data_IF_988646350609
#
_entry.id   IF_988646350609
#
_cell.length_a   1.000
_cell.length_b   1.000
_cell.length_c   1.000
_cell.angle_alpha   90.00
_cell.angle_beta   90.00
_cell.angle_gamma   90.00
#
_symmetry.space_group_name_H-M   'P 1'
#
loop_
_entity.id
_entity.type
_entity.pdbx_description
1 polymer ?
#
# COMPACT_ATOMS: atom_id res chain seq x y z
N UNK A 1 -17.59 7.67 28.44
CA UNK A 1 -17.67 6.28 29.60
C UNK A 1 -18.26 5.21 28.19
N UNK A 2 -17.99 4.08 27.95
CA UNK A 2 -17.78 3.16 26.87
C UNK A 2 -18.45 2.21 27.58
N UNK A 3 -20.46 2.24 26.72
CA UNK A 3 -21.55 1.38 27.37
C UNK A 3 -22.13 0.67 26.63
N UNK A 4 -22.20 -0.69 26.54
CA UNK A 4 -23.05 -1.20 25.38
C UNK A 4 -24.43 -0.49 25.02
N UNK A 5 -25.04 0.12 23.73
CA UNK A 5 -26.12 0.84 24.04
C UNK A 5 -26.29 0.77 21.81
N UNK A 6 -27.77 0.84 21.52
CA UNK A 6 -27.76 1.43 20.30
C UNK A 6 -27.41 2.19 20.14
N UNK A 7 -26.60 2.86 18.82
CA UNK A 7 -26.59 3.57 18.21
C UNK A 7 -27.56 4.27 17.18
N UNK A 8 -27.80 6.07 17.48
CA UNK A 8 -29.05 6.13 16.69
C UNK A 8 -28.36 6.11 14.92
N UNK A 9 -29.42 6.25 14.08
CA UNK A 9 -29.32 5.54 12.88
C UNK A 9 -29.48 7.73 12.63
N UNK A 10 -29.41 8.55 13.05
CA UNK A 10 -28.74 9.69 12.51
C UNK A 10 -27.42 9.96 12.91
N UNK A 11 -26.73 9.77 13.69
CA UNK A 11 -25.37 9.46 14.26
C UNK A 11 -24.00 9.67 12.61
N UNK A 12 -23.92 10.77 12.96
CA UNK A 12 -22.45 10.92 11.91
C UNK A 12 -21.05 9.76 12.68
N UNK A 13 -20.84 9.24 13.43
CA UNK A 13 -20.18 8.54 14.36
C UNK A 13 -20.44 7.01 14.86
N UNK A 14 -19.34 6.20 14.44
CA UNK A 14 -19.91 5.45 15.07
C UNK A 14 -18.83 4.43 15.96
N UNK A 15 -18.96 4.14 17.29
CA UNK A 15 -18.15 3.29 18.42
C UNK A 15 -18.43 1.84 18.35
N UNK A 16 -17.31 1.08 18.33
CA UNK A 16 -17.26 -0.18 18.56
C UNK A 16 -16.45 -0.31 19.74
N UNK A 17 -16.58 -0.97 20.45
CA UNK A 17 -15.85 -1.85 21.73
C UNK A 17 -15.84 -2.96 21.49
N UNK A 18 -14.54 -3.98 20.36
CA UNK A 18 -14.45 -5.13 20.98
C UNK A 18 -13.59 -5.65 21.92
N UNK A 19 -13.65 -6.57 22.28
CA UNK A 19 -12.78 -7.43 23.28
C UNK A 19 -12.39 -8.81 22.71
N UNK A 20 -11.25 -8.73 22.54
CA UNK A 20 -10.54 -9.90 22.06
C UNK A 20 -9.87 -10.79 22.92
N UNK A 21 -10.33 -12.17 23.12
CA UNK A 21 -9.54 -12.99 24.47
C UNK A 21 -8.56 -14.11 23.82
N UNK A 22 -7.65 -14.46 24.37
CA UNK A 22 -6.55 -15.27 24.04
C UNK A 22 -5.98 -15.18 22.63
N UNK A 23 -5.42 -14.00 22.21
CA UNK A 23 -5.51 -13.84 20.99
C UNK A 23 -3.59 -14.23 21.27
N UNK A 24 -3.34 -14.94 20.42
CA UNK A 24 -1.75 -15.30 20.01
C UNK A 24 -1.41 -15.38 18.58
N UNK A 25 -0.38 -15.34 18.30
CA UNK A 25 0.59 -15.63 17.48
C UNK A 25 1.46 -16.33 17.43
N UNK A 26 1.80 -17.48 16.94
CA UNK A 26 2.92 -18.49 16.61
C UNK A 26 3.42 -18.36 15.34
N UNK A 27 4.65 -18.84 14.84
CA UNK A 27 5.39 -18.59 13.79
C UNK A 27 6.42 -20.26 13.88
N UNK A 28 6.56 -21.21 13.57
CA UNK A 28 7.21 -22.36 13.58
C UNK A 28 7.86 -22.73 12.18
N UNK A 29 9.48 -21.97 12.22
CA UNK A 29 10.16 -21.66 11.04
C UNK A 29 10.55 -22.99 10.28
N UNK A 30 10.90 -24.25 11.36
CA UNK A 30 10.91 -25.57 10.37
C UNK A 30 9.39 -26.38 11.20
N UNK A 31 8.36 -25.99 11.53
CA UNK A 31 7.30 -26.93 11.71
C UNK A 31 6.91 -27.91 10.51
N UNK A 32 6.34 -29.07 10.70
CA UNK A 32 6.14 -30.13 9.59
C UNK A 32 4.63 -29.79 9.46
N UNK A 33 4.79 -29.65 8.36
CA UNK A 33 2.88 -29.01 7.78
C UNK A 33 2.29 -30.46 7.93
N UNK A 34 1.00 -29.77 8.86
CA UNK A 34 -0.16 -31.37 8.89
C UNK A 34 -0.56 -31.41 7.83
N UNK A 35 -0.59 -30.74 6.80
CA UNK A 35 -1.10 -31.12 5.79
C UNK A 35 0.05 -31.36 4.90
N UNK A 36 0.37 -32.38 4.34
CA UNK A 36 1.86 -32.59 3.35
C UNK A 36 1.71 -32.38 1.68
N UNK A 37 0.18 -31.75 1.71
CA UNK A 37 -0.04 -31.09 0.05
C UNK A 37 -1.26 -30.17 0.65
N UNK A 38 -1.41 -29.42 -0.17
CA UNK A 38 -2.54 -28.03 0.39
C UNK A 38 -3.82 -28.57 -0.95
N UNK A 39 -4.66 -28.88 -1.06
CA UNK A 39 -5.55 -30.44 -1.85
C UNK A 39 -5.96 -28.97 -2.66
N UNK A 40 -5.84 -29.07 -4.30
CA UNK A 40 -6.64 -27.89 -4.97
C UNK A 40 -7.84 -28.10 -4.68
N UNK A 41 -8.92 -29.19 -4.61
CA UNK A 41 -10.26 -29.34 -4.26
C UNK A 41 -9.97 -30.25 -2.84
N UNK A 42 -10.87 -29.31 -2.01
CA UNK A 42 -11.38 -30.16 -0.37
C UNK A 42 -12.19 -30.96 -0.25
N UNK A 43 -11.61 -32.07 -0.14
CA UNK A 43 -12.58 -33.00 -0.06
C UNK A 43 -12.86 -33.03 1.49
N UNK A 44 -14.51 -33.25 1.34
CA UNK A 44 -15.03 -33.38 3.19
C UNK A 44 -14.44 -34.30 4.12
N UNK A 45 -14.10 -34.86 3.59
CA UNK A 45 -13.25 -35.92 4.30
C UNK A 45 -11.69 -35.23 5.35
N UNK A 46 -11.38 -34.53 4.36
CA UNK A 46 -9.94 -33.71 4.40
C UNK A 46 -10.31 -32.71 5.28
N UNK A 47 -11.02 -31.96 4.79
CA UNK A 47 -11.71 -30.66 5.56
C UNK A 47 -11.88 -31.24 7.21
N UNK A 48 -12.78 -31.92 7.79
CA UNK A 48 -13.56 -32.82 8.83
C UNK A 48 -12.20 -33.19 9.65
N UNK A 49 -11.10 -34.04 8.40
CA UNK A 49 -9.81 -33.98 9.78
C UNK A 49 -8.75 -32.91 10.24
N UNK A 50 -8.63 -31.96 8.84
CA UNK A 50 -8.09 -30.36 9.39
C UNK A 50 -8.97 -30.14 10.61
N UNK A 51 -10.34 -29.82 10.81
CA UNK A 51 -10.93 -29.06 11.46
C UNK A 51 -10.65 -29.77 12.90
N UNK A 52 -10.14 -31.09 12.86
CA UNK A 52 -9.89 -31.70 14.02
C UNK A 52 -8.46 -31.83 14.33
N UNK A 53 -7.32 -31.60 13.56
CA UNK A 53 -5.95 -31.27 14.00
C UNK A 53 -6.18 -29.77 14.79
N UNK A 54 -6.73 -28.77 13.84
CA UNK A 54 -7.13 -27.69 14.54
C UNK A 54 -7.57 -27.39 15.89
N UNK A 55 -8.47 -27.96 16.26
CA UNK A 55 -9.45 -28.05 17.56
C UNK A 55 -8.25 -28.64 18.68
N UNK A 56 -7.87 -29.80 18.09
CA UNK A 56 -6.39 -30.64 18.95
C UNK A 56 -5.56 -29.64 19.05
N UNK A 57 -4.75 -28.76 18.48
CA UNK A 57 -3.84 -27.99 18.23
C UNK A 57 -4.35 -26.57 19.05
N UNK A 58 -4.97 -25.73 18.93
CA UNK A 58 -5.96 -24.91 19.69
C UNK A 58 -5.92 -25.24 21.43
N UNK A 59 -6.28 -26.58 22.02
CA UNK A 59 -6.29 -26.97 23.05
C UNK A 59 -4.68 -26.86 23.86
N UNK A 60 -4.00 -27.83 23.47
CA UNK A 60 -2.72 -28.19 23.03
C UNK A 60 -1.39 -27.73 23.48
N UNK A 61 -1.42 -26.09 22.22
CA UNK A 61 -0.77 -25.46 21.55
C UNK A 61 0.26 -26.26 20.90
N UNK A 62 -0.19 -27.00 20.29
CA UNK A 62 1.23 -27.75 19.28
C UNK A 62 0.13 -28.54 18.26
N UNK A 63 1.27 -29.13 17.16
CA UNK A 63 1.05 -29.69 15.87
C UNK A 63 2.11 -30.69 16.15
N UNK A 64 1.32 -32.15 15.97
CA UNK A 64 1.73 -33.38 15.33
C UNK A 64 3.02 -33.52 16.46
N UNK A 65 3.01 -33.12 17.63
CA UNK A 65 3.84 -33.16 18.84
C UNK A 65 5.10 -32.08 18.76
N UNK A 66 5.13 -31.55 18.01
CA UNK A 66 5.78 -30.16 18.01
C UNK A 66 4.90 -28.86 18.83
N UNK A 67 5.25 -28.45 20.46
CA UNK A 67 4.99 -27.24 20.59
C UNK A 67 4.74 -25.98 19.58
N UNK A 68 4.05 -25.09 19.53
CA UNK A 68 4.00 -23.78 19.21
C UNK A 68 4.97 -22.61 19.81
N UNK A 69 5.89 -22.06 18.64
CA UNK A 69 6.64 -21.16 19.08
C UNK A 69 6.23 -19.52 18.83
N UNK A 70 5.72 -19.40 20.25
CA UNK A 70 4.86 -17.74 20.14
C UNK A 70 6.02 -16.88 19.75
N UNK A 71 4.98 -16.14 19.02
CA UNK A 71 5.85 -14.41 18.62
C UNK A 71 5.01 -13.71 19.94
N UNK A 72 3.78 -13.78 19.85
CA UNK A 72 3.04 -13.13 21.22
C UNK A 72 2.05 -14.36 21.73
N UNK A 73 2.34 -14.44 23.11
CA UNK A 73 1.74 -15.06 24.10
C UNK A 73 0.42 -14.88 23.79
N UNK A 74 -0.54 -15.79 24.40
CA UNK A 74 -2.53 -15.44 24.78
C UNK A 74 -2.47 -14.25 25.40
N UNK A 75 -3.08 -12.93 24.65
CA UNK A 75 -3.09 -11.77 25.88
C UNK A 75 -4.92 -12.08 25.44
N UNK A 76 -5.29 -11.13 26.29
CA UNK A 76 -6.69 -10.43 26.46
C UNK A 76 -6.29 -8.97 26.24
N UNK A 77 -7.03 -8.28 24.90
CA UNK A 77 -7.42 -6.77 24.73
C UNK A 77 -8.65 -6.37 24.63
N UNK A 78 -8.56 -4.89 24.78
CA UNK A 78 -9.89 -4.00 24.64
C UNK A 78 -9.94 -2.97 23.66
N UNK A 79 -10.38 -3.15 22.29
CA UNK A 79 -9.90 -2.59 21.53
C UNK A 79 -10.89 -1.34 21.18
N UNK A 80 -10.90 -0.11 21.27
CA UNK A 80 -12.08 1.00 20.90
C UNK A 80 -11.60 1.35 19.66
N UNK A 81 -12.89 1.78 18.91
CA UNK A 81 -12.36 1.87 17.43
C UNK A 81 -14.18 2.83 17.15
N UNK A 82 -13.32 4.37 16.88
CA UNK A 82 -14.54 5.46 16.50
C UNK A 82 -14.42 5.47 15.10
N UNK A 83 -15.17 5.22 14.44
CA UNK A 83 -14.85 5.41 12.68
C UNK A 83 -16.34 6.76 12.87
N UNK A 84 -15.33 7.39 11.73
CA UNK A 84 -16.69 8.87 11.26
C UNK A 84 -17.08 8.63 10.03
N UNK A 85 -17.85 8.81 9.82
CA UNK A 85 -18.62 8.48 8.53
C UNK A 85 -19.83 9.75 7.91
N UNK A 86 -19.17 10.60 8.37
CA UNK A 86 -19.76 12.19 7.82
C UNK A 86 -19.79 12.19 6.39
N UNK A 87 -20.84 12.71 5.67
CA UNK A 87 -20.87 12.55 4.14
C UNK A 87 -20.48 13.59 3.58
N UNK A 88 -19.57 14.94 4.88
CA UNK A 88 -19.50 15.97 4.26
C UNK A 88 -18.07 16.16 3.56
N UNK A 89 -17.63 15.59 2.36
CA UNK A 89 -16.44 15.63 1.19
C UNK A 89 -15.23 15.64 2.22
N UNK A 90 -15.04 15.64 3.90
CA UNK A 90 -14.20 15.29 4.40
C UNK A 90 -13.81 13.73 4.56
N UNK A 91 -12.28 13.34 4.21
CA UNK A 91 -11.65 11.78 4.95
C UNK A 91 -12.50 11.36 5.61
N UNK A 92 -12.72 9.74 5.70
CA UNK A 92 -13.57 9.33 6.74
C UNK A 92 -12.49 9.08 7.77
N UNK A 93 -12.25 9.43 8.97
CA UNK A 93 -10.95 9.05 9.86
C UNK A 93 -11.57 8.23 11.16
N UNK A 94 -11.03 6.94 10.66
CA UNK A 94 -10.67 6.17 11.73
C UNK A 94 -9.96 5.99 12.98
N UNK A 95 -10.39 6.06 14.20
CA UNK A 95 -9.37 5.85 15.36
C UNK A 95 -9.88 4.82 16.48
N UNK A 96 -8.43 4.36 16.44
CA UNK A 96 -8.39 3.40 17.23
C UNK A 96 -6.98 2.81 18.59
N UNK A 97 -8.26 2.99 19.95
CA UNK A 97 -7.56 2.94 20.80
C UNK A 97 -7.62 1.63 21.23
N UNK A 98 -6.48 1.12 21.21
CA UNK A 98 -6.11 -0.53 21.93
C UNK A 98 -5.32 -0.26 23.34
N UNK A 99 -5.89 -0.87 24.51
CA UNK A 99 -5.94 -1.60 25.93
C UNK A 99 -5.20 -2.20 26.13
N UNK A 100 -3.77 -2.04 25.92
CA UNK A 100 -2.78 -3.82 26.56
C UNK A 100 -2.84 -3.92 27.76
N UNK A 101 -2.61 -4.84 28.32
CA UNK A 101 -2.42 -4.90 29.73
C UNK A 101 -1.17 -5.57 30.28
N UNK A 102 -1.27 -6.80 29.71
CA UNK A 102 0.09 -7.33 29.57
C UNK A 102 0.62 -8.44 28.41
N UNK A 103 1.33 -7.77 27.48
CA UNK A 103 1.77 -8.49 26.60
C UNK A 103 3.18 -9.19 26.35
N UNK A 104 3.20 -10.48 26.25
CA UNK A 104 4.67 -11.31 26.37
C UNK A 104 5.15 -11.59 24.70
N UNK A 105 6.12 -10.55 24.04
CA UNK A 105 6.26 -11.13 23.36
C UNK A 105 7.58 -11.28 22.84
N UNK A 106 8.19 -12.52 22.00
CA UNK A 106 9.42 -12.84 21.95
C UNK A 106 10.02 -12.86 20.81
N UNK A 107 10.84 -13.74 19.72
CA UNK A 107 11.40 -13.60 18.86
C UNK A 107 12.61 -13.96 18.76
N UNK A 108 12.72 -15.66 18.30
CA UNK A 108 13.96 -16.48 17.62
C UNK A 108 14.84 -15.82 16.76
N UNK A 109 15.69 -15.83 16.49
CA UNK A 109 16.65 -16.10 15.55
C UNK A 109 15.88 -16.74 14.31
N UNK A 110 15.40 -17.58 14.24
CA UNK A 110 15.12 -18.15 13.23
C UNK A 110 13.51 -17.78 12.58
N UNK A 111 12.81 -17.38 13.84
CA UNK A 111 11.78 -16.64 13.32
C UNK A 111 11.91 -15.35 13.03
N UNK A 112 13.07 -14.68 13.34
CA UNK A 112 13.46 -13.60 12.45
C UNK A 112 13.99 -13.78 10.78
N UNK A 113 14.49 -14.85 11.41
CA UNK A 113 14.95 -14.65 9.32
C UNK A 113 13.93 -15.17 8.51
N UNK A 114 12.61 -16.15 9.16
CA UNK A 114 11.55 -16.18 8.62
C UNK A 114 10.79 -15.22 8.35
N UNK A 115 10.86 -14.32 9.35
CA UNK A 115 9.87 -12.76 9.19
C UNK A 115 10.15 -12.10 7.84
N UNK A 116 11.53 -12.13 7.48
CA UNK A 116 11.97 -11.25 6.46
C UNK A 116 12.00 -11.32 5.01
N UNK A 117 11.90 -13.23 5.08
CA UNK A 117 11.63 -13.65 4.34
C UNK A 117 9.69 -13.54 3.79
N UNK A 118 9.35 -13.68 4.65
CA UNK A 118 7.92 -13.20 4.29
C UNK A 118 7.68 -12.17 4.10
N UNK A 119 8.19 -10.76 5.22
CA UNK A 119 7.84 -9.36 4.84
C UNK A 119 8.11 -9.72 2.98
N UNK A 120 9.41 -9.75 2.55
CA UNK A 120 10.03 -9.88 1.08
C UNK A 120 8.47 -10.74 0.04
N UNK A 121 8.54 -11.71 0.48
CA UNK A 121 7.22 -12.21 0.05
C UNK A 121 5.89 -11.75 -0.78
N UNK A 122 5.40 -11.30 0.66
CA UNK A 122 4.55 -10.18 0.83
C UNK A 122 4.39 -8.75 -0.01
N UNK A 123 5.66 -8.09 0.31
CA UNK A 123 6.06 -7.16 -0.58
C UNK A 123 5.87 -7.20 -1.89
N UNK A 124 6.60 -8.66 -2.74
CA UNK A 124 6.27 -8.97 -3.63
C UNK A 124 5.27 -9.25 -4.02
N UNK A 125 3.96 -9.91 -3.60
CA UNK A 125 2.78 -10.47 -4.33
C UNK A 125 1.65 -9.54 -4.50
N UNK A 126 1.44 -8.37 -4.07
CA UNK A 126 0.55 -7.46 -4.85
C UNK A 126 1.20 -6.63 -5.62
N UNK A 127 2.08 -5.82 -5.51
CA UNK A 127 3.11 -4.79 -6.69
C UNK A 127 3.19 -5.23 -7.74
N UNK A 128 3.35 -6.18 -7.98
CA UNK A 128 4.34 -6.79 -9.15
C UNK A 128 3.93 -7.92 -10.09
N UNK A 129 2.94 -9.09 -9.61
CA UNK A 129 2.00 -9.86 -9.84
C UNK A 129 0.92 -9.22 -11.10
N UNK A 130 0.72 -8.62 -12.39
CA UNK A 130 -0.09 -8.06 -12.66
C UNK A 130 -0.32 -9.60 -13.35
N UNK A 131 -1.76 -9.15 -13.05
CA UNK A 131 -3.45 -10.52 -12.96
C UNK A 131 -3.06 -11.54 -14.15
N UNK A 132 -2.58 -10.49 -15.55
CA UNK A 132 -2.03 -11.64 -16.62
C UNK A 132 -0.75 -12.58 -16.52
N UNK A 133 0.04 -12.12 -15.25
CA UNK A 133 1.00 -13.16 -14.92
C UNK A 133 0.83 -14.00 -14.05
N UNK A 134 -0.56 -13.86 -13.03
CA UNK A 134 -0.53 -14.69 -12.15
C UNK A 134 -1.17 -15.91 -13.24
N UNK A 135 -2.36 -15.51 -14.24
CA UNK A 135 -2.54 -16.38 -15.06
C UNK A 135 -2.02 -17.46 -15.88
N UNK A 136 -0.25 -16.93 -15.95
CA UNK A 136 0.55 -17.86 -16.86
C UNK A 136 1.11 -18.60 -16.17
N UNK A 137 0.92 -18.67 -14.37
CA UNK A 137 2.12 -19.62 -13.96
C UNK A 137 1.49 -20.96 -14.25
N UNK A 138 2.82 -22.03 -14.36
CA UNK A 138 3.34 -23.25 -14.53
C UNK A 138 2.56 -23.87 -13.29
N UNK A 139 1.96 -25.08 -13.54
CA UNK A 139 1.48 -26.29 -12.80
C UNK A 139 2.55 -27.15 -12.57
N UNK A 140 2.95 -27.41 -11.29
CA UNK A 140 4.11 -28.38 -10.96
C UNK A 140 5.56 -27.92 -10.72
N UNK A 141 6.40 -28.42 -10.05
CA UNK A 141 7.58 -27.91 -9.43
C UNK A 141 8.56 -27.83 -11.24
N UNK A 142 9.73 -26.44 -10.05
CA UNK A 142 10.70 -26.23 -11.48
C UNK A 142 11.08 -27.07 -12.15
N UNK A 143 12.01 -28.63 -10.76
CA UNK A 143 12.16 -29.29 -11.97
C UNK A 143 11.51 -30.08 -13.32
N UNK A 144 10.06 -30.31 -13.33
CA UNK A 144 9.71 -31.15 -14.02
C UNK A 144 9.68 -30.21 -15.41
N UNK A 145 8.68 -28.81 -14.83
CA UNK A 145 8.71 -28.23 -16.49
C UNK A 145 9.47 -26.98 -16.34
N UNK A 146 11.01 -27.14 -16.59
CA UNK A 146 12.05 -26.17 -16.38
C UNK A 146 11.25 -25.30 -17.40
N UNK A 147 10.93 -25.65 -19.24
CA UNK A 147 11.07 -24.58 -20.02
C UNK A 147 9.81 -23.47 -19.58
N UNK A 148 8.76 -24.09 -18.90
CA UNK A 148 6.98 -23.58 -18.91
C UNK A 148 7.66 -22.48 -18.11
N UNK A 149 8.56 -22.54 -17.13
CA UNK A 149 8.95 -21.73 -15.65
C UNK A 149 10.14 -20.28 -16.60
N UNK A 150 10.80 -20.57 -17.28
CA UNK A 150 11.40 -19.81 -18.09
C UNK A 150 10.67 -19.30 -18.77
N UNK A 151 9.62 -19.30 -19.80
CA UNK A 151 8.44 -18.60 -20.26
C UNK A 151 8.10 -17.97 -19.31
N UNK A 152 7.58 -18.09 -18.34
CA UNK A 152 6.43 -17.37 -17.04
C UNK A 152 7.70 -16.04 -16.49
N UNK A 153 8.71 -16.95 -16.32
CA UNK A 153 9.74 -15.74 -15.97
C UNK A 153 10.09 -14.63 -17.28
N UNK A 154 10.11 -15.18 -18.41
CA UNK A 154 10.38 -14.29 -19.49
C UNK A 154 8.94 -13.18 -19.43
N UNK A 155 7.91 -14.04 -19.69
CA UNK A 155 7.01 -13.31 -19.36
C UNK A 155 6.67 -12.16 -18.90
N UNK A 156 6.79 -12.60 -16.98
CA UNK A 156 6.79 -11.91 -15.83
C UNK A 156 7.41 -10.35 -16.09
N UNK A 157 8.99 -10.56 -16.86
CA UNK A 157 9.80 -9.61 -16.79
C UNK A 157 9.13 -8.79 -17.53
N UNK A 158 8.65 -9.22 -19.15
CA UNK A 158 8.44 -8.75 -19.93
C UNK A 158 6.82 -7.90 -19.65
N UNK A 159 5.81 -8.09 -18.92
CA UNK A 159 4.59 -7.78 -18.44
C UNK A 159 5.58 -6.39 -17.71
N UNK A 160 6.05 -6.44 -16.97
CA UNK A 160 6.24 -5.25 -15.53
C UNK A 160 7.30 -4.19 -16.25
N UNK A 161 8.17 -4.86 -16.96
CA UNK A 161 9.66 -3.48 -17.36
C UNK A 161 9.21 -3.03 -18.73
N UNK A 162 8.62 -3.92 -19.52
CA UNK A 162 7.83 -3.70 -21.20
C UNK A 162 6.68 -3.13 -21.35
N UNK A 163 5.73 -4.10 -21.40
CA UNK A 163 4.28 -3.81 -21.54
C UNK A 163 3.71 -2.57 -20.60
N UNK A 164 3.86 -2.22 -19.73
CA UNK A 164 3.63 -0.68 -19.12
C UNK A 164 3.75 0.10 -20.16
N UNK A 165 4.90 -0.16 -21.06
CA UNK A 165 5.11 1.44 -21.76
C UNK A 165 5.36 0.98 -22.98
N UNK A 166 3.77 1.07 -23.54
CA UNK A 166 3.48 0.85 -24.76
C UNK A 166 3.46 2.14 -25.65
N UNK A 167 3.86 2.49 -26.54
CA UNK A 167 3.68 3.80 -27.65
C UNK A 167 2.76 4.81 -27.37
N UNK A 168 1.53 4.16 -27.29
CA UNK A 168 0.14 5.44 -27.06
C UNK A 168 0.38 5.37 -25.57
N UNK A 169 0.79 4.40 -24.83
CA UNK A 169 0.85 4.88 -22.93
C UNK A 169 1.85 5.97 -23.08
N UNK A 170 2.82 5.99 -23.68
CA UNK A 170 4.39 7.19 -23.54
C UNK A 170 3.78 8.36 -24.03
N UNK A 171 3.19 8.22 -25.44
CA UNK A 171 2.52 9.29 -25.98
C UNK A 171 1.20 9.97 -25.92
N UNK A 172 0.56 9.45 -24.67
CA UNK A 172 -0.34 9.97 -24.11
C UNK A 172 -0.09 10.35 -22.64
N UNK A 173 0.92 9.49 -21.94
CA UNK A 173 1.64 10.35 -20.98
C UNK A 173 2.90 11.46 -21.31
N UNK A 174 3.25 11.80 -22.35
CA UNK A 174 4.13 13.04 -22.93
C UNK A 174 3.02 14.01 -23.34
N UNK A 175 1.69 13.66 -23.48
CA UNK A 175 0.72 14.72 -23.79
C UNK A 175 0.51 15.28 -22.77
N UNK A 176 -0.08 14.65 -21.27
CA UNK A 176 -0.42 15.00 -20.23
C UNK A 176 0.49 15.64 -19.43
N UNK A 177 1.75 15.28 -19.73
CA UNK A 177 2.86 15.80 -18.97
C UNK A 177 3.00 17.69 -19.51
N UNK A 178 3.16 17.75 -20.64
CA UNK A 178 3.05 18.59 -21.37
C UNK A 178 2.16 19.66 -21.39
N UNK A 179 0.66 19.52 -20.87
CA UNK A 179 -0.35 19.60 -20.75
C UNK A 179 -0.36 19.94 -18.90
N UNK A 180 -0.28 19.18 -18.62
CA UNK A 180 0.28 19.70 -16.84
C UNK A 180 1.24 20.40 -17.04
N UNK A 181 2.04 20.64 -17.36
CA UNK A 181 3.43 22.06 -17.30
C UNK A 181 3.07 23.36 -17.56
N UNK A 182 2.15 23.29 -18.58
CA UNK A 182 1.79 24.29 -19.02
C UNK A 182 0.82 25.27 -18.36
N UNK A 183 -0.65 24.43 -17.86
CA UNK A 183 -1.36 24.50 -17.02
C UNK A 183 -0.98 25.26 -15.38
N UNK A 184 0.32 24.34 -14.93
CA UNK A 184 0.87 24.67 -14.23
C UNK A 184 1.47 26.21 -14.08
N UNK A 185 1.72 26.14 -15.14
CA UNK A 185 2.79 27.86 -15.47
C UNK A 185 1.44 28.65 -15.26
N UNK A 186 0.18 28.89 -16.11
CA UNK A 186 -1.09 29.44 -16.04
C UNK A 186 -1.42 29.63 -14.58
N UNK A 187 -1.07 28.63 -13.52
CA UNK A 187 -1.52 28.62 -12.14
C UNK A 187 -0.48 29.46 -11.90
N UNK A 188 0.11 29.38 -11.64
CA UNK A 188 1.27 30.47 -11.32
C UNK A 188 1.20 31.91 -11.88
N UNK A 189 1.03 32.20 -12.74
CA UNK A 189 0.44 33.51 -13.34
C UNK A 189 -0.89 33.88 -12.99
N UNK A 190 -1.57 33.34 -12.94
CA UNK A 190 -3.42 33.51 -12.11
C UNK A 190 -3.62 32.79 -11.31
N UNK A 191 -3.22 33.06 -10.35
CA UNK A 191 -3.38 32.22 -8.55
C UNK A 191 -5.20 31.93 -8.39
N UNK A 192 -5.54 33.04 -8.72
CA UNK A 192 -7.30 33.10 -8.22
C UNK A 192 -7.88 32.53 -9.09
N UNK A 193 -8.10 31.60 -10.30
CA UNK A 193 -8.54 30.99 -11.39
C UNK A 193 -8.66 29.80 -10.91
N UNK A 194 -10.04 29.24 -10.61
CA UNK A 194 -10.47 28.56 -10.29
C UNK A 194 -10.44 27.08 -11.13
N UNK A 195 -10.78 27.55 -12.42
CA UNK A 195 -10.75 26.63 -13.35
C UNK A 195 -9.46 25.63 -14.02
N UNK A 196 -8.37 26.74 -13.75
CA UNK A 196 -6.69 26.07 -13.72
C UNK A 196 -6.72 25.24 -12.68
N UNK A 197 -7.33 25.25 -11.55
CA UNK A 197 -6.34 24.74 -10.28
C UNK A 197 -7.57 23.28 -10.63
N UNK A 198 -8.24 22.76 -11.27
CA UNK A 198 -9.32 21.74 -11.40
C UNK A 198 -9.11 21.24 -12.80
N UNK A 199 -8.39 21.68 -13.47
CA UNK A 199 -7.41 20.96 -14.78
C UNK A 199 -6.17 20.61 -14.14
N UNK A 200 -5.12 21.44 -12.89
CA UNK A 200 -4.30 20.97 -12.54
C UNK A 200 -4.42 19.66 -11.86
N UNK A 201 -5.34 19.94 -10.84
CA UNK A 201 -5.84 18.43 -10.46
C UNK A 201 -6.18 17.10 -11.25
N UNK A 202 -6.97 17.51 -12.66
CA UNK A 202 -7.34 15.94 -13.26
C UNK A 202 -6.03 15.74 -13.77
N UNK A 203 -4.84 16.47 -14.70
CA UNK A 203 -3.79 15.72 -14.84
C UNK A 203 -2.85 15.24 -14.30
N UNK A 204 -3.11 15.60 -12.22
CA UNK A 204 -2.20 14.81 -11.67
C UNK A 204 -3.14 13.28 -11.41
N UNK A 205 -3.94 13.62 -11.69
CA UNK A 205 -4.77 11.70 -11.16
C UNK A 205 -3.84 10.70 -12.17
N UNK A 206 -3.08 11.22 -13.55
CA UNK A 206 -2.82 10.46 -14.05
C UNK A 206 -1.29 10.75 -14.69
N UNK A 207 -0.34 11.42 -13.65
CA UNK A 207 1.33 11.60 -13.62
C UNK A 207 1.59 11.17 -11.90
N UNK A 208 2.57 10.45 -11.90
CA UNK A 208 3.38 9.98 -10.79
C UNK A 208 3.87 11.08 -10.07
N UNK A 209 3.99 11.36 -8.41
CA UNK A 209 4.32 12.01 -7.47
C UNK A 209 5.32 12.90 -8.54
N UNK A 210 6.34 11.64 -8.71
CA UNK A 210 8.39 12.46 -9.36
C UNK A 210 7.72 12.89 -10.90
N UNK A 211 7.36 12.48 -11.66
CA UNK A 211 7.05 13.36 -12.67
C UNK A 211 6.21 14.76 -12.67
N UNK A 212 5.69 14.61 -11.52
CA UNK A 212 4.71 15.71 -11.04
C UNK A 212 5.71 16.61 -10.25
N UNK A 213 6.80 16.51 -9.81
CA UNK A 213 7.90 17.16 -9.21
C UNK A 213 8.92 17.42 -10.23
N UNK A 214 8.85 16.77 -11.31
CA UNK A 214 10.27 16.97 -12.09
C UNK A 214 9.71 18.34 -13.24
N UNK A 215 8.44 17.89 -13.83
CA UNK A 215 7.05 19.13 -14.35
C UNK A 215 7.02 20.12 -13.81
N UNK A 216 6.71 20.70 -12.27
CA UNK A 216 6.80 21.71 -11.44
C UNK A 216 7.83 22.66 -11.76
N UNK A 217 9.58 21.97 -11.59
CA UNK A 217 10.57 22.35 -11.18
C UNK A 217 10.90 22.94 -13.01
N UNK A 218 10.85 22.22 -13.68
CA UNK A 218 10.80 22.24 -15.34
C UNK A 218 9.61 23.88 -14.89
N UNK A 219 8.56 23.68 -15.12
CA UNK A 219 7.46 24.76 -15.70
C UNK A 219 8.38 26.26 -14.65
N UNK A 220 8.54 26.14 -13.62
CA UNK A 220 9.52 26.99 -12.97
C UNK A 220 10.29 27.69 -13.67
N UNK A 221 11.62 26.73 -14.06
CA UNK A 221 12.81 26.70 -15.08
C UNK A 221 12.41 27.61 -16.42
N UNK A 222 11.30 27.09 -17.08
CA UNK A 222 10.66 27.68 -18.35
C UNK A 222 10.23 29.27 -18.14
N UNK A 223 9.16 29.38 -16.85
CA UNK A 223 8.53 30.21 -17.04
C UNK A 223 10.03 31.29 -16.35
N UNK A 224 10.75 31.38 -15.85
CA UNK A 224 11.86 32.15 -15.10
C UNK A 224 12.78 32.62 -16.95
N UNK A 225 12.70 31.45 -18.02
CA UNK A 225 13.28 31.86 -18.35
C UNK A 225 12.18 33.42 -20.21
N UNK A 226 11.16 32.60 -19.82
CA UNK A 226 9.75 34.23 -20.72
C UNK A 226 9.79 35.15 -19.60
N UNK A 227 9.83 35.27 -18.32
CA UNK A 227 9.40 35.89 -17.58
C UNK A 227 10.31 36.19 -16.04
N UNK A 228 11.68 36.72 -16.22
CA UNK A 228 12.72 36.71 -15.38
C UNK A 228 12.23 37.27 -13.95
N UNK A 229 11.26 38.33 -13.78
CA UNK A 229 10.91 38.89 -13.13
C UNK A 229 9.68 38.08 -11.93
N UNK A 230 9.13 37.09 -12.79
CA UNK A 230 8.17 36.41 -11.83
C UNK A 230 8.67 35.01 -11.43
N UNK A 231 10.00 34.81 -11.02
CA UNK A 231 10.60 33.78 -9.72
C UNK A 231 12.10 34.22 -10.24
N UNK A 232 12.55 34.21 -8.78
CA UNK A 232 13.86 34.53 -8.03
C UNK A 232 14.01 32.88 -7.72
N UNK A 233 15.82 33.32 -7.55
CA UNK A 233 16.60 32.44 -7.41
C UNK A 233 17.12 32.53 -6.02
N UNK A 234 16.41 31.54 -4.74
CA UNK A 234 17.56 31.36 -3.85
C UNK A 234 18.45 30.45 -3.39
N UNK A 235 19.50 30.58 -3.55
CA UNK A 235 20.39 29.36 -2.76
C UNK A 235 20.99 29.44 -1.42
N UNK A 236 20.36 27.93 -1.34
CA UNK A 236 20.46 27.95 0.41
C UNK A 236 21.58 27.51 0.68
N UNK A 237 22.66 26.79 -0.47
CA UNK A 237 23.86 26.45 -0.34
C UNK A 237 24.88 26.86 -1.66
N UNK A 238 26.30 26.02 -1.25
CA UNK A 238 26.85 25.90 -2.79
C UNK A 238 26.32 24.97 -4.33
N UNK A 239 25.39 24.34 -3.00
CA UNK A 239 24.92 23.01 -4.18
C UNK A 239 23.35 22.99 -4.21
N UNK A 240 22.67 23.88 -3.72
CA UNK A 240 21.09 23.52 -3.58
C UNK A 240 20.71 25.05 -4.33
N UNK A 241 19.89 25.08 -5.32
CA UNK A 241 19.32 25.95 -5.49
C UNK A 241 17.88 25.66 -5.29
N UNK A 242 17.21 26.47 -4.90
CA UNK A 242 15.64 26.65 -5.03
C UNK A 242 15.06 27.96 -5.72
N UNK A 243 14.13 27.83 -6.37
CA UNK A 243 13.35 28.75 -6.86
C UNK A 243 12.10 28.96 -6.56
N UNK A 244 11.81 30.18 -6.31
CA UNK A 244 10.33 30.90 -5.41
C UNK A 244 9.75 31.22 -6.47
N UNK A 245 8.98 31.46 -6.47
CA UNK A 245 7.48 32.31 -7.22
C UNK A 245 7.68 33.93 -6.82
N UNK A 246 7.49 34.80 -6.67
CA UNK A 246 7.51 36.11 -7.02
C UNK A 246 5.95 36.19 -6.64
N UNK A 247 5.53 36.12 -5.64
CA UNK A 247 3.64 36.51 -5.41
C UNK A 247 3.35 38.16 -5.29
N UNK A 248 4.48 38.45 -4.70
CA UNK A 248 3.91 40.16 -4.54
C UNK A 248 4.14 40.70 -6.15
N UNK A 249 4.55 40.12 -7.46
CA UNK A 249 4.48 41.03 -8.48
C UNK A 249 3.36 40.13 -9.75
N UNK A 250 3.28 38.51 -9.06
CA UNK A 250 1.84 38.23 -9.61
C UNK A 250 0.62 38.87 -9.44
N UNK A 251 0.43 39.71 -8.04
CA UNK A 251 -0.69 40.54 -7.91
C UNK A 251 -0.74 41.74 -8.87
N UNK A 252 0.25 42.39 -9.52
CA UNK A 252 0.27 43.63 -9.90
C UNK A 252 0.09 43.51 -11.56
N UNK A 253 0.38 42.03 -11.57
CA UNK A 253 0.36 41.63 -13.15
C UNK A 253 -1.37 40.46 -13.19
N UNK A 254 -1.84 40.80 -12.80
CA UNK A 254 -3.49 40.19 -12.38
C UNK A 254 -4.64 41.37 -12.57
#
# INVERSE_FOLDING_TARGET
KWKPGVTPPTSTSVYQLVRVESLSVYLNPNGSPSLPFYPRIWEFSNLVNWKSIMYRSLRKFSIDNEDFEFLVKPFTTKIKVIMNQSNTGQVSRMLVDIVLQDVAMQISEQQFSSFCKLWTSLQQGPVERSRLVQQAHPNGPVKENVAEWWKYALTAVREQNIRPYTWEYIKNHRKNYKLYKETFMQTILRPNDTELKLDLQKYEDNLTILNIIIAREEGRIELKKKEPECVTVETLNSTDIKLIVNSERLQELA
#
